data_IF_964806351025
#
_entry.id   IF_964806351025
#
_cell.length_a   1.000
_cell.length_b   1.000
_cell.length_c   1.000
_cell.angle_alpha   90.00
_cell.angle_beta   90.00
_cell.angle_gamma   90.00
#
_symmetry.space_group_name_H-M   'P 1'
#
loop_
_entity.id
_entity.type
_entity.pdbx_description
1 polymer ?
#
# COMPACT_ATOMS: atom_id res chain seq x y z
N UNK A 1 -4.69 12.95 6.81
CA UNK A 1 -3.35 12.68 6.82
C UNK A 1 -2.36 13.75 5.99
N UNK A 2 -1.41 14.22 6.87
CA UNK A 2 -0.61 15.22 6.41
C UNK A 2 0.38 14.16 6.09
N UNK A 3 1.65 14.70 4.58
CA UNK A 3 1.93 14.01 3.88
C UNK A 3 3.48 14.01 4.69
N UNK A 4 4.56 13.20 5.10
CA UNK A 4 5.50 12.93 5.29
C UNK A 4 5.53 13.07 6.95
N UNK A 5 4.35 13.26 7.76
CA UNK A 5 4.20 13.09 9.18
C UNK A 5 3.90 11.83 9.63
N UNK A 6 4.56 11.26 11.02
CA UNK A 6 4.74 10.16 11.38
C UNK A 6 3.38 9.42 12.29
N UNK A 7 2.73 8.11 11.95
CA UNK A 7 1.66 8.04 12.85
C UNK A 7 1.72 6.91 13.81
N UNK A 8 1.17 6.63 14.97
CA UNK A 8 1.18 5.51 15.42
C UNK A 8 0.10 4.27 14.78
N UNK A 9 -0.32 2.85 14.94
CA UNK A 9 -1.42 2.54 15.12
C UNK A 9 -2.23 2.98 15.30
N UNK A 10 -2.49 3.31 16.31
CA UNK A 10 -3.55 3.94 17.26
C UNK A 10 -3.97 5.29 16.25
N UNK A 11 -3.44 5.94 15.95
CA UNK A 11 -3.89 7.36 15.40
C UNK A 11 -4.10 7.21 13.75
N UNK A 12 -3.58 6.28 13.26
CA UNK A 12 -4.05 5.42 11.68
C UNK A 12 -5.71 4.99 11.95
N UNK A 13 -5.85 4.27 12.79
CA UNK A 13 -7.02 3.41 13.54
C UNK A 13 -8.06 4.18 13.34
N UNK A 14 -7.89 5.55 14.07
CA UNK A 14 -8.70 6.68 14.60
C UNK A 14 -9.06 7.43 13.25
N UNK A 15 -7.93 7.61 12.80
CA UNK A 15 -8.05 8.32 11.58
C UNK A 15 -9.14 7.89 10.49
N UNK A 16 -9.00 6.55 10.22
CA UNK A 16 -9.50 5.46 9.12
C UNK A 16 -10.81 5.30 9.93
N UNK A 17 -11.28 5.16 11.23
CA UNK A 17 -12.66 4.45 11.63
C UNK A 17 -12.21 3.04 11.53
N UNK A 18 -11.25 2.51 11.91
CA UNK A 18 -10.69 1.38 11.74
C UNK A 18 -10.01 0.36 12.36
N UNK A 19 -9.84 -1.32 12.73
CA UNK A 19 -9.15 -1.75 13.47
C UNK A 19 -7.92 -2.70 12.64
N UNK A 20 -7.11 -2.49 13.12
CA UNK A 20 -6.11 -3.65 12.51
C UNK A 20 -5.51 -5.21 13.37
N UNK A 21 -6.25 -5.18 14.61
CA UNK A 21 -6.19 -5.78 15.77
C UNK A 21 -5.16 -5.83 16.13
N UNK A 22 -4.05 -7.36 16.28
CA UNK A 22 -2.78 -7.66 17.03
C UNK A 22 -1.72 -6.78 15.63
N UNK A 23 -1.64 -6.98 15.02
CA UNK A 23 -0.63 -6.74 14.09
C UNK A 23 -1.41 -6.25 12.68
N UNK A 24 -0.36 -5.26 12.19
CA UNK A 24 -0.77 -4.41 10.63
C UNK A 24 -0.24 -5.30 9.22
N UNK A 25 -1.24 -5.70 8.65
CA UNK A 25 -0.61 -6.45 7.53
C UNK A 25 0.07 -5.42 6.58
N UNK A 26 0.78 -6.16 5.56
CA UNK A 26 1.18 -5.00 4.40
C UNK A 26 0.05 -4.41 3.63
N UNK A 27 -1.26 -5.10 3.33
CA UNK A 27 -2.27 -4.81 2.52
C UNK A 27 -4.14 -4.80 3.35
N UNK A 28 -4.30 -3.93 3.88
CA UNK A 28 -5.42 -3.93 4.10
C UNK A 28 -6.95 -3.28 3.29
N UNK A 29 -7.64 -3.61 3.04
CA UNK A 29 -8.64 -3.80 2.30
C UNK A 29 -9.95 -3.19 3.56
N UNK A 30 -10.33 -2.10 3.22
CA UNK A 30 -11.60 -1.05 4.11
C UNK A 30 -12.49 -0.76 3.02
N UNK A 31 -13.51 -0.68 3.45
CA UNK A 31 -14.74 0.75 2.83
C UNK A 31 -14.88 1.76 3.71
N UNK A 32 -15.16 2.58 2.98
CA UNK A 32 -15.81 4.09 3.57
C UNK A 32 -17.15 3.73 3.79
N UNK A 33 -18.13 4.60 4.32
CA UNK A 33 -19.46 4.63 4.82
C UNK A 33 -20.71 4.51 3.59
N UNK A 34 -20.18 4.70 2.75
CA UNK A 34 -20.64 4.90 1.30
C UNK A 34 -20.28 3.73 0.11
N UNK A 35 -19.60 2.44 1.00
CA UNK A 35 -19.20 1.08 0.57
C UNK A 35 -18.25 1.05 -0.37
N UNK A 36 -17.86 2.21 -1.05
CA UNK A 36 -16.33 2.62 -1.70
C UNK A 36 -15.83 1.74 -0.65
N UNK A 37 -14.75 0.61 -2.08
CA UNK A 37 -13.60 0.24 -1.41
C UNK A 37 -12.42 1.36 -1.12
N UNK A 38 -11.34 0.93 -0.12
CA UNK A 38 -10.14 1.88 -0.27
C UNK A 38 -8.72 0.60 0.27
N UNK A 39 -7.85 1.06 0.42
CA UNK A 39 -6.30 -0.25 0.41
C UNK A 39 -6.19 0.57 1.31
N UNK A 40 -5.18 0.64 2.60
CA UNK A 40 -4.46 0.94 3.32
C UNK A 40 -3.13 -0.01 3.27
N UNK A 41 -2.15 0.55 2.37
CA UNK A 41 -0.87 -0.35 2.40
C UNK A 41 0.25 0.01 2.85
N UNK A 42 1.02 -0.60 4.27
CA UNK A 42 1.98 -0.78 5.11
C UNK A 42 3.18 -1.22 3.95
N UNK A 43 4.21 -0.13 4.31
CA UNK A 43 5.55 -1.05 3.27
C UNK A 43 6.49 -1.02 4.75
N UNK A 44 7.54 -1.79 4.64
CA UNK A 44 8.71 -1.84 5.92
C UNK A 44 9.96 -1.67 5.12
N UNK A 45 10.46 -0.43 5.51
CA UNK A 45 12.18 -0.59 4.93
C UNK A 45 12.94 -1.56 4.59
N UNK A 46 12.75 -2.46 5.67
CA UNK A 46 13.33 -3.50 6.21
C UNK A 46 13.30 -5.15 5.45
N UNK A 47 13.82 -5.21 4.39
CA UNK A 47 13.84 -5.99 3.54
C UNK A 47 14.99 -6.15 2.13
N UNK A 48 15.22 -7.39 1.37
CA UNK A 48 15.90 -7.18 0.43
C UNK A 48 16.49 -6.46 -0.85
N UNK A 49 15.23 -5.22 -0.21
CA UNK A 49 15.52 -4.47 -1.81
C UNK A 49 15.71 -2.79 -1.26
N UNK A 50 16.84 -2.62 -2.17
CA UNK A 50 17.08 -0.98 -2.15
C UNK A 50 16.63 -0.90 -2.48
N UNK A 51 14.72 -0.28 -2.02
CA UNK A 51 14.02 0.53 -2.42
C UNK A 51 14.29 1.98 -3.03
N UNK A 52 15.00 2.18 -3.74
CA UNK A 52 14.75 3.40 -4.63
C UNK A 52 13.45 4.41 -4.19
N UNK A 53 13.17 5.12 -3.10
CA UNK A 53 12.15 5.44 -3.09
C UNK A 53 12.83 6.71 -3.89
N UNK A 54 12.38 6.87 -5.31
CA UNK A 54 12.31 8.30 -6.19
C UNK A 54 11.05 9.24 -5.39
N UNK A 55 11.11 10.21 -6.31
CA UNK A 55 10.02 11.22 -5.27
C UNK A 55 8.37 11.09 -5.51
N UNK A 56 8.64 9.91 -6.36
CA UNK A 56 6.80 9.53 -7.27
C UNK A 56 6.91 8.19 -7.62
N UNK A 57 7.60 7.13 -7.77
CA UNK A 57 7.25 5.80 -8.08
C UNK A 57 8.00 4.90 -7.14
N UNK A 58 7.17 3.47 -6.91
CA UNK A 58 8.03 2.45 -6.20
C UNK A 58 7.34 1.13 -6.51
N UNK A 59 8.24 0.38 -5.79
CA UNK A 59 8.11 -1.79 -6.37
C UNK A 59 7.20 -1.37 -4.61
N UNK A 60 6.12 -2.49 -4.75
CA UNK A 60 5.58 -3.06 -3.75
C UNK A 60 5.39 -4.75 -3.76
N UNK A 61 5.94 -5.89 -3.00
CA UNK A 61 5.59 -7.17 -3.74
C UNK A 61 4.41 -7.24 -2.99
N UNK A 62 3.65 -8.44 -3.41
CA UNK A 62 1.91 -8.69 -2.98
C UNK A 62 2.44 -9.51 -1.51
N UNK A 63 1.38 -9.70 -1.21
CA UNK A 63 1.03 -10.70 -0.27
C UNK A 63 1.07 -11.93 -0.11
N UNK A 64 2.10 -12.80 0.53
CA UNK A 64 2.77 -13.83 0.68
C UNK A 64 3.91 -14.52 0.76
N UNK A 65 4.71 -14.85 1.69
CA UNK A 65 6.30 -15.22 1.67
C UNK A 65 6.89 -16.14 1.41
N UNK A 66 7.68 -16.79 1.00
CA UNK A 66 8.37 -18.16 1.02
C UNK A 66 7.64 -19.30 0.02
N UNK A 67 6.55 -18.85 -0.75
CA UNK A 67 5.73 -19.78 -1.55
C UNK A 67 5.31 -19.11 -2.97
N UNK A 68 4.63 -19.47 -3.70
CA UNK A 68 3.79 -18.79 -5.21
C UNK A 68 2.70 -18.47 -4.36
N UNK A 69 3.12 -17.07 -4.76
CA UNK A 69 1.83 -16.11 -4.10
C UNK A 69 0.52 -16.64 -4.86
N UNK A 70 -0.92 -16.21 -4.20
CA UNK A 70 -1.96 -16.39 -4.32
C UNK A 70 -2.57 -15.20 -4.79
N UNK A 71 -3.72 -15.19 -5.91
CA UNK A 71 -4.40 -13.89 -5.73
C UNK A 71 -5.73 -13.82 -4.52
N UNK A 72 -4.93 -13.85 -3.36
CA UNK A 72 -5.70 -13.23 -2.40
C UNK A 72 -6.59 -12.34 -2.35
N UNK A 73 -7.62 -11.77 -1.81
CA UNK A 73 -8.55 -10.94 -1.42
C UNK A 73 -7.14 -9.64 -1.79
N UNK A 74 -6.40 -9.80 -0.56
CA UNK A 74 -5.27 -8.74 -0.63
C UNK A 74 -4.49 -8.18 -2.29
N UNK A 75 -3.92 -9.19 -2.86
CA UNK A 75 -3.22 -8.82 -3.94
C UNK A 75 -4.56 -8.80 -5.02
N UNK A 76 -5.42 -9.39 -5.04
CA UNK A 76 -6.17 -8.85 -5.83
C UNK A 76 -7.28 -7.56 -5.76
N UNK A 77 -7.17 -6.80 -4.37
CA UNK A 77 -7.22 -5.88 -4.07
C UNK A 77 -6.48 -4.50 -5.18
N UNK A 78 -5.04 -4.90 -5.04
CA UNK A 78 -4.41 -4.45 -5.72
C UNK A 78 -4.53 -4.51 -7.23
N UNK A 79 -4.68 -5.47 -7.75
CA UNK A 79 -4.68 -6.10 -9.66
C UNK A 79 -6.17 -4.83 -9.41
N UNK A 80 -7.16 -4.74 -8.61
CA UNK A 80 -8.75 -4.87 -9.58
C UNK A 80 -8.19 -2.96 -8.82
N UNK A 81 -7.42 -2.13 -8.38
CA UNK A 81 -7.36 -1.21 -7.94
C UNK A 81 -6.78 0.14 -9.05
N UNK A 82 -5.83 -1.09 -10.08
CA UNK A 82 -5.80 -0.60 -11.66
C UNK A 82 -7.01 0.17 -11.70
N UNK A 83 -8.10 -1.05 -11.94
CA UNK A 83 -9.52 -0.86 -13.41
C UNK A 83 -10.53 0.05 -12.51
N UNK A 84 -10.60 0.02 -11.06
CA UNK A 84 -11.91 0.83 -10.29
C UNK A 84 -11.18 1.93 -10.09
N UNK A 85 -10.05 2.20 -9.63
CA UNK A 85 -9.67 3.71 -9.33
C UNK A 85 -9.80 3.90 -8.09
N UNK A 86 -9.56 2.96 -7.02
CA UNK A 86 -9.50 3.03 -5.63
C UNK A 86 -8.87 3.75 -4.89
N UNK A 87 -8.73 4.32 -3.64
CA UNK A 87 -7.72 4.84 -3.32
C UNK A 87 -6.74 4.13 -2.34
N UNK A 88 -5.43 4.15 -2.91
CA UNK A 88 -4.32 3.47 -1.79
C UNK A 88 -3.82 4.79 -1.10
N UNK A 89 -4.03 4.42 0.57
CA UNK A 89 -3.54 4.97 1.08
C UNK A 89 -1.89 4.71 1.72
N UNK A 90 -1.00 5.41 1.36
CA UNK A 90 0.68 4.31 1.67
C UNK A 90 0.89 5.15 2.90
N UNK A 91 1.83 4.19 3.55
CA UNK A 91 2.25 4.35 4.89
C UNK A 91 3.92 3.02 4.60
N UNK A 92 4.79 3.90 5.30
CA UNK A 92 6.34 3.64 5.35
C UNK A 92 6.87 3.58 6.66
N UNK A 93 7.57 2.59 7.14
CA UNK A 93 8.12 2.53 8.19
C UNK A 93 9.62 2.63 7.74
N UNK A 94 10.37 3.31 7.99
CA UNK A 94 11.97 3.79 7.72
C UNK A 94 12.68 3.44 9.06
N UNK A 95 12.39 3.79 10.25
CA UNK A 95 13.14 3.89 11.43
C UNK A 95 12.62 2.78 12.14
N UNK A 96 11.65 3.46 13.01
CA UNK A 96 11.07 3.14 14.14
C UNK A 96 9.79 1.50 14.20
N UNK A 97 10.39 0.64 14.90
CA UNK A 97 8.64 -0.25 14.78
C UNK A 97 7.89 -0.01 15.86
N UNK A 98 6.62 0.25 14.81
CA UNK A 98 5.51 0.75 15.25
C UNK A 98 5.20 2.42 14.73
N UNK A 99 6.27 3.01 14.72
CA UNK A 99 6.08 4.38 13.74
C UNK A 99 6.01 4.17 12.18
N UNK A 100 4.92 4.94 11.45
CA UNK A 100 4.82 5.12 10.52
C UNK A 100 4.24 6.26 9.46
N UNK A 101 5.33 6.72 8.70
CA UNK A 101 5.01 7.73 7.97
C UNK A 101 4.11 7.98 7.01
N UNK A 102 3.23 8.59 6.66
CA UNK A 102 2.38 8.86 5.73
C UNK A 102 2.97 9.46 4.36
N UNK A 103 3.14 8.57 3.47
CA UNK A 103 3.71 8.85 2.04
C UNK A 103 3.08 9.28 0.87
N UNK A 104 1.62 9.31 0.97
CA UNK A 104 0.28 9.77 0.27
C UNK A 104 -0.43 8.87 0.00
N UNK A 105 -1.08 9.35 -1.11
CA UNK A 105 -2.28 8.52 -2.01
C UNK A 105 -1.32 8.09 -3.40
N UNK A 106 -1.95 7.10 -3.70
CA UNK A 106 -1.21 6.28 -4.37
C UNK A 106 -1.93 5.49 -5.57
N UNK A 107 -1.60 5.36 -6.76
CA UNK A 107 -2.45 4.28 -7.75
C UNK A 107 -1.13 3.08 -7.96
N UNK A 108 -1.84 1.70 -8.24
CA UNK A 108 -0.96 1.09 -9.58
C UNK A 108 -1.29 1.63 -10.59
N UNK A 109 -0.18 1.54 -11.15
CA UNK A 109 0.49 1.59 -12.89
C UNK A 109 0.50 0.59 -13.30
N UNK A 110 0.99 -0.15 -13.02
CA UNK A 110 1.69 -1.69 -13.68
C UNK A 110 1.76 -2.75 -12.08
N UNK A 111 1.31 -3.85 -13.18
CA UNK A 111 1.74 -4.92 -11.82
C UNK A 111 2.33 -6.21 -12.89
N UNK A 112 3.09 -7.34 -12.32
CA UNK A 112 3.10 -8.49 -12.97
C UNK A 112 3.41 -9.78 -12.12
N UNK A 113 3.17 -11.12 -12.62
CA UNK A 113 3.24 -11.92 -11.52
C UNK A 113 4.78 -12.87 -11.78
N UNK A 114 5.68 -12.67 -11.66
CA UNK A 114 7.08 -13.10 -11.65
C UNK A 114 7.67 -13.69 -10.86
N UNK A 115 9.45 -14.82 -11.46
CA UNK A 115 9.61 -15.73 -10.62
C UNK A 115 10.64 -14.29 -9.62
N UNK A 116 10.91 -14.56 -8.21
CA UNK A 116 11.38 -13.53 -7.59
C UNK A 116 11.81 -14.63 -6.13
N UNK A 117 13.24 -14.41 -5.85
CA UNK A 117 13.73 -15.25 -4.56
C UNK A 117 13.35 -16.45 -4.76
N UNK A 118 13.33 -17.38 -6.18
CA UNK A 118 12.82 -18.85 -6.15
C UNK A 118 11.25 -19.11 -6.06
N UNK A 119 10.17 -17.67 -5.97
CA UNK A 119 9.15 -17.90 -5.92
C UNK A 119 8.46 -17.03 -7.32
N UNK A 120 6.83 -17.63 -7.85
CA UNK A 120 6.32 -16.39 -8.34
C UNK A 120 5.71 -15.37 -7.28
N UNK A 121 6.02 -14.10 -7.55
CA UNK A 121 5.73 -12.88 -7.08
C UNK A 121 4.58 -11.63 -7.50
N UNK A 122 3.68 -11.32 -6.73
CA UNK A 122 3.09 -10.18 -7.45
C UNK A 122 3.73 -9.15 -7.68
N UNK A 123 4.28 -8.37 -7.98
CA UNK A 123 5.25 -7.14 -8.11
C UNK A 123 4.11 -5.94 -8.81
N UNK A 124 3.83 -5.22 -7.98
CA UNK A 124 3.31 -3.82 -8.23
C UNK A 124 3.82 -3.10 -8.24
N UNK A 125 3.84 -1.96 -9.53
CA UNK A 125 4.48 -0.74 -9.33
C UNK A 125 3.15 0.72 -9.72
N UNK A 126 3.54 1.06 -7.90
CA UNK A 126 2.63 2.27 -7.85
C UNK A 126 3.24 3.34 -8.31
N UNK A 127 2.53 4.45 -8.05
CA UNK A 127 2.79 6.01 -7.89
C UNK A 127 2.04 6.75 -7.29
N UNK A 128 2.74 8.03 -6.43
CA UNK A 128 2.47 8.83 -6.03
C UNK A 128 1.35 9.96 -6.40
N UNK A 129 0.03 9.50 -6.15
CA UNK A 129 -1.35 10.76 -6.75
C UNK A 129 -1.02 12.65 -6.46
N UNK A 130 -0.73 13.60 -7.80
CA UNK A 130 -0.44 14.57 -7.02
C UNK A 130 -1.87 15.30 -7.09
N UNK A 131 -2.18 15.65 -6.23
CA UNK A 131 -3.50 16.42 -6.06
C UNK A 131 -3.79 17.52 -7.32
N UNK A 132 -2.66 18.24 -7.53
CA UNK A 132 -2.72 19.35 -8.50
C UNK A 132 -3.66 18.84 -9.64
N UNK A 133 -3.78 18.12 -10.35
CA UNK A 133 -4.71 17.16 -11.52
C UNK A 133 -6.44 17.09 -11.15
N UNK A 134 -6.65 17.17 -10.04
CA UNK A 134 -8.13 17.07 -9.71
C UNK A 134 -8.64 17.87 -10.03
N UNK A 135 -9.02 19.16 -10.44
CA UNK A 135 -9.38 20.21 -10.79
C UNK A 135 -9.24 20.66 -12.48
N UNK A 136 -9.88 19.33 -13.33
CA UNK A 136 -10.08 19.63 -14.64
C UNK A 136 -11.13 18.75 -15.11
N UNK A 137 -12.32 18.57 -14.72
CA UNK A 137 -13.61 17.93 -15.67
C UNK A 137 -14.72 18.86 -14.91
#
# INVERSE_FOLDING_TARGET
>A
MILNKEYTKEEIEYAFDTRFGYGIKGINLRKFTDGKPYIILFSKQFGPYTDEFSKNIFSYDGEGINKNQKLTAANKALVDSQKDGRSIYGFRQDREKGVWKYVGLLKVINWKYTPKNGFNTYVFKLKKVNLQTINTI
#
